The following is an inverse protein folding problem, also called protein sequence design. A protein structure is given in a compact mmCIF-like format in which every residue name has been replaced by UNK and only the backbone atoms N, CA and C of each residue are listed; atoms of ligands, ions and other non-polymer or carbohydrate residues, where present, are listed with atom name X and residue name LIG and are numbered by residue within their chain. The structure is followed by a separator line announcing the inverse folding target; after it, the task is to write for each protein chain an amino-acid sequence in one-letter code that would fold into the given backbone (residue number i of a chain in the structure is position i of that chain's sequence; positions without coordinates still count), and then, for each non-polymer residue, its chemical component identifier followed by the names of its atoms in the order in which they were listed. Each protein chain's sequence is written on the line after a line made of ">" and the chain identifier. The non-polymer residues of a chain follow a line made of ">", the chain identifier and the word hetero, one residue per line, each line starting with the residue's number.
data_IF_201997076300
#
_entry.id   IF_201997076300
#
_cell.length_a   1.000
_cell.length_b   1.000
_cell.length_c   1.000
_cell.angle_alpha   90.00
_cell.angle_beta   90.00
_cell.angle_gamma   90.00
#
_symmetry.space_group_name_H-M   'P 1'
#
loop_
_entity.id
_entity.type
_entity.pdbx_description
1 polymer ?
#
# COMPACT_ATOMS: atom_id res chain seq x y z
N UNK A 1 -13.33 -17.20 -6.35
CA UNK A 1 -14.17 -18.40 -6.77
C UNK A 1 -13.32 -18.79 -8.28
N UNK A 2 -13.04 -17.75 -9.15
CA UNK A 2 -12.31 -18.41 -10.46
C UNK A 2 -11.23 -18.31 -10.55
N UNK A 3 -10.29 -17.93 -9.39
CA UNK A 3 -9.13 -17.87 -9.51
C UNK A 3 -8.37 -19.64 -8.92
N UNK A 4 -9.22 -19.34 -7.44
CA UNK A 4 -9.04 -20.89 -6.95
C UNK A 4 -9.51 -22.10 -7.68
N UNK A 5 -10.36 -21.82 -8.71
CA UNK A 5 -11.03 -23.16 -9.62
C UNK A 5 -9.49 -23.19 -10.45
N UNK A 6 -9.21 -22.33 -11.23
CA UNK A 6 -7.92 -22.33 -11.77
C UNK A 6 -6.56 -22.84 -10.95
N UNK A 7 -6.30 -22.72 -9.44
CA UNK A 7 -5.17 -23.02 -9.04
C UNK A 7 -4.28 -21.81 -9.20
N UNK A 8 -4.17 -20.66 -9.57
CA UNK A 8 -3.59 -19.84 -10.23
C UNK A 8 -3.99 -17.99 -9.93
N UNK A 9 -3.39 -17.26 -9.36
CA UNK A 9 -3.76 -15.92 -9.37
C UNK A 9 -2.60 -14.94 -8.33
N UNK A 10 -2.91 -14.05 -8.75
CA UNK A 10 -2.34 -12.85 -8.01
C UNK A 10 -3.26 -11.70 -7.41
N UNK A 11 -3.54 -11.58 -6.02
CA UNK A 11 -4.30 -10.49 -5.71
C UNK A 11 -3.71 -8.82 -5.56
N UNK A 12 -3.58 -8.00 -5.54
CA UNK A 12 -2.66 -7.10 -4.77
C UNK A 12 -4.17 -6.23 -4.21
N UNK A 13 -4.06 -5.71 -2.96
CA UNK A 13 -4.88 -5.12 -2.05
C UNK A 13 -4.39 -3.59 -1.92
N UNK A 14 -4.72 -2.46 -2.42
CA UNK A 14 -3.95 -1.18 -1.43
C UNK A 14 -4.18 -1.17 0.22
N UNK A 15 -3.78 -0.63 0.39
CA UNK A 15 -3.50 -0.53 1.70
C UNK A 15 -3.01 1.71 1.81
N UNK A 16 -2.01 1.47 2.70
CA UNK A 16 -1.38 2.78 2.89
C UNK A 16 -0.69 2.24 4.04
N UNK A 17 0.73 3.52 4.22
CA UNK A 17 1.31 3.51 5.54
C UNK A 17 0.54 3.81 6.86
N UNK A 18 -0.53 4.55 6.49
CA UNK A 18 -1.06 4.62 7.84
C UNK A 18 -2.18 3.32 8.37
N UNK A 19 -2.08 2.18 7.91
CA UNK A 19 -2.03 1.07 8.19
C UNK A 19 -1.49 0.30 9.02
N UNK A 20 0.58 1.03 9.26
CA UNK A 20 1.34 0.28 9.98
C UNK A 20 1.86 1.20 10.64
N UNK A 21 1.78 2.62 11.05
CA UNK A 21 1.68 3.78 11.53
C UNK A 21 1.05 4.98 11.64
N UNK A 22 0.54 5.61 12.74
CA UNK A 22 -0.20 6.87 13.25
C UNK A 22 0.63 7.89 12.54
N UNK A 23 0.13 8.63 11.70
CA UNK A 23 0.18 9.85 11.14
C UNK A 23 0.36 11.07 11.99
N UNK A 24 1.65 11.56 11.98
CA UNK A 24 1.61 12.80 12.93
C UNK A 24 0.48 13.90 12.35
N UNK A 25 -0.16 14.14 13.21
CA UNK A 25 -0.95 16.07 12.89
C UNK A 25 -2.41 15.40 12.06
N UNK A 26 -2.54 14.33 11.52
CA UNK A 26 -3.96 13.74 11.46
C UNK A 26 -4.82 12.50 12.51
N UNK A 27 -6.31 13.47 12.46
CA UNK A 27 -6.98 12.96 13.45
C UNK A 27 -7.68 11.70 12.25
N UNK A 28 -7.17 10.39 12.19
CA UNK A 28 -8.10 10.06 11.05
C UNK A 28 -7.82 8.24 11.32
N UNK A 29 -8.47 7.90 13.18
CA UNK A 29 -8.26 6.39 13.28
C UNK A 29 -8.93 5.77 12.57
N UNK A 30 -10.54 6.07 12.47
CA UNK A 30 -11.30 5.48 11.25
C UNK A 30 -10.39 5.06 10.14
N UNK A 31 -9.91 6.20 9.33
CA UNK A 31 -8.93 5.49 7.62
C UNK A 31 -7.09 4.28 8.16
N UNK A 32 -6.85 5.12 9.50
CA UNK A 32 -6.20 4.06 10.10
C UNK A 32 -6.46 2.62 9.84
N UNK A 33 -7.26 2.37 11.28
CA UNK A 33 -8.24 0.78 11.14
C UNK A 33 -8.44 0.22 9.87
N UNK A 34 -8.80 0.84 8.77
CA UNK A 34 -9.48 0.05 7.93
C UNK A 34 -7.98 -0.47 6.99
N UNK A 35 -7.48 0.67 6.69
CA UNK A 35 -6.23 0.25 6.13
C UNK A 35 -5.27 -0.62 7.04
N UNK A 36 -5.26 -0.84 8.04
CA UNK A 36 -4.62 -2.03 9.00
C UNK A 36 -5.49 -3.15 8.47
N UNK A 37 -6.64 -3.20 8.83
CA UNK A 37 -7.51 -4.61 8.43
C UNK A 37 -7.14 -4.92 6.88
N UNK A 38 -7.22 -4.22 6.22
CA UNK A 38 -6.70 -4.49 4.67
C UNK A 38 -5.18 -5.37 4.62
N UNK A 39 -4.19 -4.80 5.14
CA UNK A 39 -3.15 -5.48 5.49
C UNK A 39 -2.94 -6.99 6.40
N UNK A 40 -3.74 -6.93 7.25
CA UNK A 40 -3.74 -7.97 7.80
C UNK A 40 -5.20 -9.00 7.76
N UNK A 41 -6.00 -8.67 6.65
CA UNK A 41 -6.76 -9.84 5.46
C UNK A 41 -5.88 -9.85 4.40
N UNK A 42 -5.68 -9.59 4.11
CA UNK A 42 -4.10 -9.95 3.04
C UNK A 42 -3.53 -10.81 3.40
N UNK A 43 -2.95 -11.17 4.95
CA UNK A 43 -2.23 -12.00 5.43
C UNK A 43 -2.63 -13.08 5.70
N UNK A 44 -3.70 -13.16 6.09
CA UNK A 44 -4.73 -13.88 6.34
C UNK A 44 -4.90 -14.93 5.30
N UNK A 45 -5.47 -14.33 4.38
CA UNK A 45 -6.16 -14.79 2.87
C UNK A 45 -4.79 -15.63 1.70
N UNK A 46 -3.43 -15.14 2.27
CA UNK A 46 -2.20 -15.29 1.59
C UNK A 46 -1.67 -16.45 2.15
N UNK A 47 -2.07 -16.71 3.43
CA UNK A 47 -1.68 -18.29 4.40
C UNK A 47 -2.68 -19.05 3.75
N UNK A 48 -4.38 -18.98 3.70
CA UNK A 48 -5.38 -19.56 3.43
C UNK A 48 -5.24 -20.16 1.78
N UNK A 49 -4.65 -19.67 1.12
CA UNK A 49 -4.96 -19.90 -0.46
C UNK A 49 -3.39 -20.34 -1.22
N UNK A 50 -2.16 -19.86 -0.34
CA UNK A 50 -0.90 -20.04 -0.77
C UNK A 50 -0.78 -21.46 -1.49
N UNK A 51 -1.13 -22.97 -0.51
CA UNK A 51 -1.16 -24.12 -1.30
C UNK A 51 -1.80 -24.16 -2.47
N UNK A 52 -3.20 -23.46 -2.76
CA UNK A 52 -4.35 -23.63 -3.58
C UNK A 52 -3.60 -22.59 -5.20
N UNK A 53 -2.14 -22.06 -5.02
CA UNK A 53 -1.85 -21.56 -6.58
C UNK A 53 -1.55 -20.01 -6.24
N UNK A 54 -2.59 -19.38 -5.00
CA UNK A 54 -2.66 -18.30 -4.95
C UNK A 54 -1.41 -16.93 -4.25
N UNK A 55 -1.73 -15.70 -4.98
CA UNK A 55 -1.26 -15.45 -4.12
C UNK A 55 -1.22 -14.05 -3.73
N UNK A 56 -1.34 -13.23 -2.27
CA UNK A 56 -2.27 -12.09 -1.60
C UNK A 56 -1.14 -11.17 -1.39
N UNK A 57 -1.22 -9.72 -2.11
CA UNK A 57 -0.12 -9.15 -1.21
C UNK A 57 -0.56 -7.69 -1.45
N UNK A 58 -0.09 -6.82 -0.72
CA UNK A 58 -0.38 -5.31 -0.21
C UNK A 58 0.48 -4.40 -0.85
N UNK A 59 -0.13 -3.37 -1.66
CA UNK A 59 1.18 -2.08 -1.73
C UNK A 59 0.47 -1.25 -0.77
N UNK A 60 1.51 -0.44 0.31
CA UNK A 60 0.94 0.69 0.77
C UNK A 60 1.64 1.88 0.60
N UNK A 61 0.76 2.65 -0.23
CA UNK A 61 1.68 3.71 -0.78
C UNK A 61 1.64 5.41 0.65
N UNK A 62 2.45 5.89 0.96
CA UNK A 62 2.86 7.06 1.33
C UNK A 62 1.97 8.08 0.66
N UNK A 63 2.80 9.17 0.92
CA UNK A 63 1.56 10.47 0.33
C UNK A 63 2.00 10.58 -0.92
N UNK A 64 0.87 10.51 -1.83
CA UNK A 64 1.10 10.59 -3.03
C UNK A 64 -0.02 11.51 -3.74
N UNK A 65 0.53 12.50 -4.54
CA UNK A 65 0.47 13.95 -4.96
C UNK A 65 -1.36 13.18 -6.13
N UNK A 66 -2.04 12.66 -5.65
CA UNK A 66 -3.05 13.13 -6.05
C UNK A 66 -4.37 14.39 -6.26
N UNK A 67 -4.80 13.94 -7.26
CA UNK A 67 -6.33 15.69 -7.16
C UNK A 67 -6.67 16.12 -5.97
N UNK A 68 -6.91 15.47 -4.65
CA UNK A 68 -7.44 15.86 -4.02
C UNK A 68 -6.20 16.42 -3.11
N UNK A 69 -4.95 16.22 -3.32
CA UNK A 69 -3.93 16.61 -2.79
C UNK A 69 -3.44 18.10 -3.11
N UNK A 70 -4.00 18.73 -4.38
CA UNK A 70 -3.64 19.69 -5.49
C UNK A 70 -4.83 20.90 -5.26
N UNK A 71 -5.65 20.63 -4.48
CA UNK A 71 -6.55 21.72 -3.78
C UNK A 71 -5.81 22.09 -2.94
N UNK A 72 -6.22 23.46 -3.03
CA UNK A 72 -5.65 24.67 -2.15
C UNK A 72 -6.00 24.30 -0.70
N UNK A 73 -6.81 24.37 -0.24
CA UNK A 73 -7.23 24.19 0.77
C UNK A 73 -6.13 23.21 2.09
N UNK A 74 -5.18 22.24 1.44
CA UNK A 74 -4.36 20.93 1.94
C UNK A 74 -2.89 21.87 1.42
N UNK A 75 -2.82 23.25 0.97
CA UNK A 75 -1.20 23.11 0.62
C UNK A 75 -0.49 23.23 1.80
N UNK A 76 -0.69 23.83 2.78
CA UNK A 76 0.21 23.64 4.00
C UNK A 76 0.59 22.42 4.51
N UNK A 77 -0.84 21.26 4.56
CA UNK A 77 -0.58 20.24 5.02
C UNK A 77 0.67 19.31 3.88
N UNK A 78 0.26 19.59 2.66
CA UNK A 78 1.19 19.19 1.59
C UNK A 78 3.09 19.41 1.50
N UNK A 79 2.83 20.69 2.36
CA UNK A 79 4.61 21.04 2.87
C UNK A 79 5.07 20.31 3.89
N UNK A 80 3.75 19.80 4.50
CA UNK A 80 4.43 18.96 6.03
C UNK A 80 4.63 17.26 5.38
N UNK A 81 4.07 16.88 4.40
CA UNK A 81 3.78 15.95 3.86
C UNK A 81 5.60 15.59 3.44
N UNK A 82 5.59 16.84 2.58
CA UNK A 82 6.84 16.64 1.11
C UNK A 82 8.51 16.78 2.58
N UNK A 83 8.32 17.64 3.48
CA UNK A 83 9.56 17.80 4.70
C UNK A 83 9.54 16.26 5.37
N UNK A 84 8.66 15.91 5.23
CA UNK A 84 8.25 15.02 6.41
C UNK A 84 8.46 13.25 5.80
N UNK A 85 8.83 13.40 4.47
CA UNK A 85 9.50 11.96 3.81
C UNK A 85 10.64 12.17 3.56
N UNK A 86 11.35 11.58 3.86
CA UNK A 86 12.93 11.52 3.44
C UNK A 86 13.26 11.53 1.98
N UNK A 87 12.28 11.17 0.98
CA UNK A 87 12.93 11.72 -0.08
C UNK A 87 12.25 12.95 -0.36
N UNK A 88 12.13 13.70 0.39
CA UNK A 88 11.66 15.29 0.43
C UNK A 88 10.43 16.38 -1.13
N UNK A 89 9.68 14.78 -1.07
CA UNK A 89 8.74 14.90 -1.87
C UNK A 89 7.60 14.05 -1.63
N UNK A 90 6.30 14.39 -2.32
CA UNK A 90 5.46 12.81 -2.35
C UNK A 90 5.41 12.51 -3.66
N UNK A 91 4.90 11.02 -3.90
CA UNK A 91 5.01 10.19 -4.95
C UNK A 91 4.06 10.59 -6.31
N UNK A 92 4.57 10.38 -7.13
CA UNK A 92 3.55 10.82 -8.93
C UNK A 92 2.80 9.33 -8.31
N UNK A 93 1.43 9.18 -8.88
CA UNK A 93 0.82 8.17 -8.77
C UNK A 93 1.35 7.23 -9.73
N UNK A 94 2.62 7.60 -10.85
CA UNK A 94 2.69 6.52 -11.35
C UNK A 94 4.22 5.52 -11.04
N UNK A 95 4.46 6.17 -9.50
CA UNK A 95 5.73 5.50 -8.73
C UNK A 95 4.69 4.22 -8.40
N UNK A 96 3.70 3.98 -8.27
CA UNK A 96 2.79 2.79 -7.66
C UNK A 96 2.14 1.70 -8.71
N UNK A 97 3.29 2.08 -9.62
CA UNK A 97 2.73 0.75 -11.23
C UNK A 97 3.95 -0.25 -11.07
N UNK A 98 5.34 0.33 -10.95
CA UNK A 98 6.10 -0.47 -10.52
C UNK A 98 6.07 -2.02 -9.76
N UNK A 99 5.83 -1.21 -8.29
CA UNK A 99 5.34 -2.11 -7.53
C UNK A 99 4.11 -2.92 -7.53
N UNK A 100 3.32 -2.73 -8.29
CA UNK A 100 2.28 -2.93 -8.64
C UNK A 100 1.99 -4.18 -9.47
N UNK A 101 2.84 -4.23 -10.98
CA UNK A 101 3.36 -4.90 -11.79
C UNK A 101 4.50 -5.72 -11.40
N UNK A 102 5.55 -5.47 -10.17
CA UNK A 102 6.00 -6.54 -9.91
C UNK A 102 5.15 -7.50 -9.16
N UNK A 103 4.47 -6.91 -8.31
CA UNK A 103 3.78 -8.39 -7.21
C UNK A 103 2.43 -9.04 -8.07
N UNK A 104 2.28 -8.45 -9.78
CA UNK A 104 1.43 -9.02 -10.13
C UNK A 104 2.42 -10.34 -11.19
N UNK A 105 3.47 -9.84 -11.31
CA UNK A 105 4.28 -10.70 -12.28
C UNK A 105 4.79 -12.10 -12.05
N UNK A 106 5.03 -12.77 -12.71
CA UNK A 106 5.82 -14.09 -12.12
C UNK A 106 7.58 -13.34 -11.47
N UNK A 107 8.16 -12.84 -11.76
CA UNK A 107 9.07 -11.95 -10.68
C UNK A 107 8.73 -12.02 -9.50
N UNK A 108 7.36 -12.03 -8.72
CA UNK A 108 6.94 -11.93 -7.34
C UNK A 108 6.20 -13.31 -7.49
N UNK A 109 6.62 -14.66 -8.25
CA UNK A 109 6.15 -15.84 -7.79
C UNK A 109 6.44 -16.59 -6.13
N UNK A 110 7.26 -16.66 -5.60
CA UNK A 110 7.67 -16.69 -4.42
C UNK A 110 7.66 -15.74 -3.51
N UNK A 111 6.45 -14.64 -3.55
CA UNK A 111 6.09 -13.62 -2.46
C UNK A 111 4.10 -13.30 -2.32
N UNK A 112 4.13 -14.32 -1.36
CA UNK A 112 2.78 -14.16 -0.98
C UNK A 112 2.89 -13.23 0.56
N UNK A 113 1.68 -12.36 1.20
CA UNK A 113 1.69 -11.88 2.58
C UNK A 113 2.20 -10.91 2.74
N UNK A 114 2.96 -10.51 1.53
CA UNK A 114 3.74 -9.13 1.90
C UNK A 114 3.24 -7.85 1.98
N UNK A 115 3.57 -7.00 2.98
CA UNK A 115 2.87 -5.35 2.85
C UNK A 115 3.65 -4.40 2.05
N UNK A 116 4.16 -4.33 0.70
CA UNK A 116 5.11 -3.31 0.34
C UNK A 116 4.81 -2.17 0.41
N UNK A 117 5.34 -1.47 1.12
CA UNK A 117 5.52 0.05 1.55
C UNK A 117 5.98 0.98 0.74
N UNK A 118 5.57 1.99 -0.32
CA UNK A 118 6.02 2.68 -1.10
C UNK A 118 5.81 4.10 -0.88
N UNK A 119 6.50 4.92 0.30
CA UNK A 119 6.45 5.69 1.11
C UNK A 119 7.34 6.78 1.33
N UNK A 120 8.52 6.44 0.07
CA UNK A 120 9.93 7.60 0.12
C UNK A 120 10.82 7.20 1.41
N UNK A 121 10.56 5.89 1.97
CA UNK A 121 11.12 6.43 3.68
C UNK A 121 10.51 6.72 4.63
N UNK A 122 9.34 7.33 4.55
CA UNK A 122 8.37 8.01 5.95
C UNK A 122 8.54 6.83 6.87
N UNK A 123 8.05 5.70 6.99
CA UNK A 123 7.74 4.91 7.91
C UNK A 123 9.05 4.39 8.63
N UNK A 124 10.71 5.20 7.81
CA UNK A 124 11.60 4.54 8.53
C UNK A 124 12.13 5.45 9.47
N UNK A 125 11.31 6.26 10.09
CA UNK A 125 11.90 7.29 10.78
C UNK A 125 11.20 7.02 12.67
#
# INVERSE_FOLDING_TARGET
>A
RKMLARGKGSIINIASMSGTIVNRGLTQAHYNSSKAAVIHMSRSLAMEWADRGLRVNVVSPGYTLTPMNKRPEVAEEVKIFKRDTPMGRMAAPEEMVGPTVFLASRAASFVTGLDLIVDGGYVCW
#
